data_IF_971519140441
#
_entry.id   IF_971519140441
#
_cell.length_a   1.000
_cell.length_b   1.000
_cell.length_c   1.000
_cell.angle_alpha   90.00
_cell.angle_beta   90.00
_cell.angle_gamma   90.00
#
_symmetry.space_group_name_H-M   'P 1'
#
loop_
_entity.id
_entity.type
_entity.pdbx_description
1 polymer ?
#
# COMPACT_ATOMS: atom_id res chain seq x y z
N UNK A 1 -3.63 2.20 12.74
CA UNK A 1 -2.39 1.66 12.32
C UNK A 1 -1.51 2.22 11.37
N UNK A 2 -0.60 2.88 11.19
CA UNK A 2 0.04 2.66 9.88
C UNK A 2 1.61 2.49 10.24
N UNK A 3 2.19 1.65 9.34
CA UNK A 3 3.27 1.02 9.93
C UNK A 3 4.06 0.45 8.31
N UNK A 4 5.48 0.97 8.34
CA UNK A 4 6.37 0.65 7.00
C UNK A 4 7.15 -0.79 7.61
N UNK A 5 7.49 -1.76 6.37
CA UNK A 5 7.64 -2.85 6.34
C UNK A 5 9.85 -2.63 6.73
N UNK A 6 10.00 -3.29 7.72
CA UNK A 6 11.42 -3.18 7.52
C UNK A 6 12.00 -4.43 6.92
N UNK A 7 11.38 -5.51 7.82
CA UNK A 7 11.85 -6.60 6.93
C UNK A 7 10.82 -7.74 7.01
N UNK A 8 10.75 -8.69 6.02
CA UNK A 8 9.80 -9.96 5.63
C UNK A 8 10.92 -10.87 6.49
N UNK A 9 10.08 -11.68 7.56
CA UNK A 9 10.58 -12.39 8.52
C UNK A 9 10.23 -14.27 8.27
N UNK A 10 9.23 -14.41 8.24
CA UNK A 10 8.99 -15.26 7.62
C UNK A 10 7.32 -15.47 6.97
N UNK A 11 7.00 -16.32 5.34
CA UNK A 11 6.33 -16.35 5.00
C UNK A 11 5.98 -17.86 4.98
N UNK A 12 4.98 -18.39 5.39
CA UNK A 12 4.54 -19.55 6.08
C UNK A 12 2.69 -19.91 6.57
N UNK A 13 2.48 -20.90 6.45
CA UNK A 13 1.23 -21.39 7.78
C UNK A 13 1.39 -22.01 8.84
N UNK A 14 1.20 -21.91 10.15
CA UNK A 14 1.56 -22.00 11.01
C UNK A 14 0.45 -23.20 11.88
N UNK A 15 -0.01 -23.84 11.31
CA UNK A 15 -1.27 -24.60 12.00
C UNK A 15 -2.69 -24.32 11.91
N UNK A 16 -3.05 -22.64 11.84
CA UNK A 16 -4.39 -22.18 11.61
C UNK A 16 -4.54 -21.36 10.09
N UNK A 17 -3.84 -21.49 9.29
CA UNK A 17 -3.69 -20.69 8.50
C UNK A 17 -2.43 -20.09 7.02
N UNK A 18 -2.87 -19.24 6.13
CA UNK A 18 -1.38 -18.85 5.62
C UNK A 18 -1.25 -17.78 6.35
N UNK A 19 -0.17 -17.22 6.35
CA UNK A 19 0.29 -16.06 7.35
C UNK A 19 1.78 -15.33 6.94
N UNK A 20 2.14 -14.16 7.38
CA UNK A 20 3.20 -13.90 7.23
C UNK A 20 3.58 -12.90 8.46
N UNK A 21 4.92 -12.83 9.02
CA UNK A 21 5.45 -12.31 10.13
C UNK A 21 6.55 -11.44 9.32
N UNK A 22 6.16 -9.82 9.49
CA UNK A 22 7.32 -8.53 9.65
C UNK A 22 7.56 -8.11 11.08
N UNK A 23 9.26 -8.06 10.68
CA UNK A 23 9.52 -6.48 11.31
C UNK A 23 8.79 -5.50 10.79
N UNK A 24 8.21 -4.57 11.65
CA UNK A 24 7.93 -3.12 11.18
C UNK A 24 8.00 -2.01 12.21
N UNK A 25 8.18 -0.64 11.36
CA UNK A 25 7.90 0.48 12.43
C UNK A 25 6.70 1.21 12.53
N UNK A 26 5.86 1.86 13.15
CA UNK A 26 5.33 2.91 13.19
C UNK A 26 5.72 4.12 12.06
N UNK A 27 4.50 4.45 11.17
CA UNK A 27 4.95 5.53 10.07
C UNK A 27 4.25 6.47 10.44
N UNK A 28 4.52 8.14 10.08
CA UNK A 28 5.47 8.37 9.73
C UNK A 28 7.24 8.40 10.76
N UNK A 29 6.85 8.47 11.96
CA UNK A 29 7.83 8.58 13.16
C UNK A 29 8.80 7.87 13.21
N UNK A 30 9.20 6.53 12.44
CA UNK A 30 9.93 5.61 12.94
C UNK A 30 10.23 5.03 13.93
N UNK A 31 9.19 4.77 15.34
CA UNK A 31 9.37 4.62 16.37
C UNK A 31 10.02 2.75 16.31
N UNK A 32 9.90 2.47 17.59
CA UNK A 32 10.86 0.81 17.79
C UNK A 32 10.14 0.03 16.99
N UNK A 33 11.08 -1.04 16.29
CA UNK A 33 10.21 -1.81 15.96
C UNK A 33 10.11 -2.88 16.24
N UNK A 34 8.54 -3.39 15.82
CA UNK A 34 7.76 -4.43 16.19
C UNK A 34 7.55 -5.73 15.01
N UNK A 35 7.01 -6.61 15.59
CA UNK A 35 6.76 -7.83 15.44
C UNK A 35 5.27 -7.92 15.09
N UNK A 36 4.87 -8.17 13.62
CA UNK A 36 3.31 -8.24 13.27
C UNK A 36 3.26 -9.77 12.88
N UNK A 37 2.39 -10.23 12.84
CA UNK A 37 1.72 -11.57 12.12
C UNK A 37 0.57 -10.93 11.69
N UNK A 38 0.45 -11.52 10.32
CA UNK A 38 -0.84 -10.82 9.67
C UNK A 38 -1.38 -12.32 8.78
N UNK A 39 -2.60 -12.73 9.06
CA UNK A 39 -3.12 -13.68 8.18
C UNK A 39 -3.73 -13.01 6.58
N UNK A 40 -3.25 -13.92 5.52
CA UNK A 40 -3.49 -13.96 4.80
C UNK A 40 -4.98 -13.11 4.40
N UNK A 41 -5.97 -13.85 4.59
CA UNK A 41 -7.20 -13.12 4.71
C UNK A 41 -7.44 -11.62 5.29
N UNK A 42 -6.44 -11.30 6.02
CA UNK A 42 -6.49 -10.04 6.36
C UNK A 42 -6.15 -9.16 5.15
N UNK A 43 -5.49 -9.22 4.19
CA UNK A 43 -4.88 -8.45 3.09
C UNK A 43 -6.27 -7.76 2.42
N UNK A 44 -6.27 -6.41 2.04
CA UNK A 44 -7.58 -6.21 1.35
C UNK A 44 -7.04 -5.60 -0.01
N UNK A 45 -6.07 -5.31 -0.42
CA UNK A 45 -5.48 -4.94 -1.53
C UNK A 45 -4.43 -5.45 -2.01
N UNK A 46 -3.74 -6.50 -1.80
CA UNK A 46 -2.60 -6.80 -2.04
C UNK A 46 -2.91 -8.16 -2.55
N UNK A 47 -2.12 -8.96 -3.56
CA UNK A 47 -2.95 -9.91 -4.14
C UNK A 47 -2.00 -11.09 -4.11
N UNK A 48 -1.00 -11.01 -2.90
CA UNK A 48 -0.22 -12.48 -2.11
C UNK A 48 0.86 -11.38 -0.86
N UNK A 49 0.46 -11.81 -0.09
CA UNK A 49 1.38 -12.20 1.03
C UNK A 49 3.16 -12.33 0.68
N UNK A 50 3.35 -12.93 0.02
CA UNK A 50 5.06 -13.26 -0.41
C UNK A 50 5.40 -12.23 -1.21
N UNK A 51 4.83 -11.01 -1.70
CA UNK A 51 5.37 -10.01 -2.90
C UNK A 51 5.57 -9.32 -1.59
N UNK A 52 4.93 -8.90 -0.28
CA UNK A 52 5.46 -7.90 0.69
C UNK A 52 6.71 -7.48 0.60
N UNK A 53 7.47 -6.43 0.34
CA UNK A 53 8.38 -6.02 0.65
C UNK A 53 9.08 -4.82 1.13
N UNK A 54 10.34 -4.83 2.25
CA UNK A 54 11.36 -3.41 2.77
C UNK A 54 10.87 -2.27 1.77
N UNK A 55 9.96 -1.14 3.10
CA UNK A 55 9.81 0.39 2.62
C UNK A 55 7.87 0.25 1.89
N UNK A 56 7.48 -0.77 2.06
CA UNK A 56 6.09 -0.79 1.71
C UNK A 56 5.43 -0.42 3.05
N UNK A 57 4.20 0.79 2.64
CA UNK A 57 3.61 1.09 3.97
C UNK A 57 2.21 0.24 4.08
N UNK A 58 1.63 -0.27 4.98
CA UNK A 58 0.84 -0.59 5.53
C UNK A 58 -0.13 0.52 6.23
N UNK A 59 -1.30 0.11 6.76
CA UNK A 59 -2.30 0.04 7.54
C UNK A 59 -2.95 -0.48 8.19
N UNK A 60 -3.13 -0.85 9.27
CA UNK A 60 -3.46 -1.92 10.09
C UNK A 60 -4.75 -1.60 10.91
N UNK A 61 -5.89 -2.40 10.81
CA UNK A 61 -6.72 -2.42 11.53
C UNK A 61 -6.98 -3.65 12.31
N UNK A 62 -7.22 -3.62 13.66
CA UNK A 62 -6.46 -4.38 15.00
C UNK A 62 -8.00 -4.60 15.76
N UNK A 63 -8.39 -6.40 15.63
CA UNK A 63 -9.45 -6.43 16.78
C UNK A 63 -9.08 -6.96 17.81
N UNK A 64 -8.53 -6.28 18.92
CA UNK A 64 -7.89 -7.04 19.83
C UNK A 64 -6.30 -6.55 20.07
N UNK A 65 -5.60 -7.96 19.69
CA UNK A 65 -4.35 -8.07 19.47
C UNK A 65 -3.66 -8.96 18.48
N UNK A 66 -4.95 -9.22 17.50
CA UNK A 66 -5.21 -9.42 15.82
C UNK A 66 -5.57 -8.62 14.86
N UNK A 67 -4.52 -8.45 13.74
CA UNK A 67 -4.56 -7.45 12.42
C UNK A 67 -5.94 -8.30 11.55
N UNK A 68 -6.78 -7.20 11.85
CA UNK A 68 -8.30 -7.58 11.02
C UNK A 68 -8.29 -7.33 9.63
N UNK A 69 -7.47 -6.19 9.34
CA UNK A 69 -7.20 -5.51 7.99
C UNK A 69 -6.45 -5.37 7.83
N UNK A 70 -5.68 -5.41 6.51
CA UNK A 70 -4.11 -4.42 6.42
C UNK A 70 -4.69 -4.09 4.58
N UNK A 71 -3.97 -2.97 4.70
CA UNK A 71 -3.92 -2.13 3.34
C UNK A 71 -2.96 -1.99 3.04
N UNK A 72 -2.19 -2.18 1.83
CA UNK A 72 -1.28 -0.96 1.08
C UNK A 72 -1.63 0.27 0.70
N UNK A 73 -0.94 1.20 1.49
CA UNK A 73 -0.84 2.73 0.88
C UNK A 73 -0.09 3.08 0.00
N UNK A 74 1.62 2.56 0.39
CA UNK A 74 2.21 2.71 -1.03
C UNK A 74 3.69 2.00 -0.81
N UNK A 75 4.59 2.47 -1.26
CA UNK A 75 5.61 2.03 -1.59
C UNK A 75 6.90 2.59 -1.87
N UNK A 76 8.38 2.02 -1.96
CA UNK A 76 9.64 3.00 -2.20
C UNK A 76 9.63 2.67 -3.48
N UNK A 77 9.27 1.81 -4.11
CA UNK A 77 9.45 1.68 -5.54
C UNK A 77 8.29 1.29 -6.32
N UNK A 78 8.00 1.97 -7.69
CA UNK A 78 6.90 2.14 -8.30
C UNK A 78 6.57 0.28 -8.61
N UNK A 79 7.90 -0.50 -9.04
CA UNK A 79 7.48 -1.96 -9.20
C UNK A 79 6.91 -3.05 -8.10
N UNK A 80 7.45 -2.59 -6.99
CA UNK A 80 7.13 -3.17 -5.92
C UNK A 80 5.43 -3.30 -5.92
N UNK A 81 5.03 -1.83 -5.82
CA UNK A 81 3.50 -1.37 -5.38
C UNK A 81 2.78 -2.20 -6.30
N UNK A 82 3.36 -1.63 -8.05
CA UNK A 82 2.26 -2.53 -8.72
C UNK A 82 2.69 -4.27 -8.94
N UNK A 83 3.51 -4.82 -8.33
CA UNK A 83 3.72 -6.42 -8.10
C UNK A 83 2.70 -6.56 -7.17
N UNK A 84 2.84 -5.85 -5.97
CA UNK A 84 1.89 -6.12 -4.79
C UNK A 84 0.81 -5.75 -4.82
N UNK A 85 0.57 -4.95 -4.85
CA UNK A 85 -1.43 -4.49 -5.37
C UNK A 85 -2.42 -4.93 -6.12
N UNK A 86 -3.41 -5.44 -5.79
CA UNK A 86 -4.50 -6.28 -5.98
C UNK A 86 -4.97 -5.41 -7.50
N UNK A 87 -4.98 -5.85 -8.77
CA UNK A 87 -5.55 -5.33 -9.74
C UNK A 87 -7.52 -4.88 -9.72
N UNK A 88 -7.33 -3.80 -9.38
CA UNK A 88 -8.73 -3.02 -8.98
C UNK A 88 -9.34 -2.86 -10.59
N UNK A 89 -10.62 -3.96 -10.89
CA UNK A 89 -11.46 -3.43 -12.06
C UNK A 89 -11.46 -2.10 -12.54
N UNK A 90 -11.06 -1.87 -13.42
CA UNK A 90 -11.09 -0.62 -14.58
C UNK A 90 -11.75 0.06 -15.13
N UNK A 91 -12.84 0.64 -14.96
CA UNK A 91 -13.87 1.04 -16.14
C UNK A 91 -13.38 1.83 -17.21
N UNK A 92 -13.94 1.10 -17.97
CA UNK A 92 -13.24 1.77 -19.57
C UNK A 92 -13.81 3.36 -19.46
N UNK A 93 -12.88 4.30 -20.06
CA UNK A 93 -12.92 6.04 -19.91
C UNK A 93 -12.18 6.56 -21.00
N UNK A 94 -12.98 7.36 -21.84
CA UNK A 94 -12.36 8.15 -22.47
C UNK A 94 -11.62 9.15 -22.18
N UNK A 95 -11.21 9.52 -20.99
CA UNK A 95 -9.76 9.88 -20.26
C UNK A 95 -8.77 9.14 -19.81
N UNK A 96 -7.83 9.96 -19.65
CA UNK A 96 -6.25 9.66 -18.96
C UNK A 96 -6.87 9.46 -17.20
N UNK A 97 -6.35 8.60 -16.89
CA UNK A 97 -6.42 8.62 -15.30
C UNK A 97 -4.97 8.37 -14.73
N UNK A 98 -4.72 8.83 -13.53
CA UNK A 98 -3.46 8.24 -12.63
C UNK A 98 -3.99 7.02 -11.70
N UNK A 99 -2.85 5.52 -11.88
CA UNK A 99 -3.26 4.77 -11.14
C UNK A 99 -2.24 4.85 -10.24
N UNK A 100 -1.38 5.25 -10.67
CA UNK A 100 -0.30 5.33 -9.21
C UNK A 100 0.33 6.56 -9.45
N UNK A 101 0.86 7.68 -8.22
CA UNK A 101 1.73 8.37 -8.67
C UNK A 101 3.23 8.25 -7.46
N UNK A 102 3.83 8.95 -7.70
CA UNK A 102 5.11 9.37 -6.48
C UNK A 102 4.63 10.57 -5.92
N UNK A 103 4.49 10.13 -4.07
CA UNK A 103 4.15 11.49 -3.85
C UNK A 103 5.62 12.18 -3.01
N UNK A 104 6.26 13.12 -3.32
CA UNK A 104 7.46 14.16 -2.71
C UNK A 104 7.29 14.25 -1.16
N UNK A 105 5.96 14.31 -0.44
CA UNK A 105 6.18 14.63 0.39
C UNK A 105 6.94 12.89 1.54
N UNK A 106 5.58 12.50 1.67
CA UNK A 106 5.96 10.89 1.58
C UNK A 106 7.25 10.13 1.28
N UNK A 107 8.17 10.73 0.16
CA UNK A 107 8.65 9.79 -0.51
C UNK A 107 8.51 8.55 -1.30
N UNK A 108 7.16 8.37 -1.29
CA UNK A 108 6.59 7.20 -1.90
C UNK A 108 5.74 6.81 -3.18
N UNK A 109 5.67 6.03 -3.38
CA UNK A 109 4.59 5.43 -4.55
C UNK A 109 3.50 5.07 -3.88
N UNK A 110 2.41 5.39 -4.47
CA UNK A 110 1.00 5.53 -3.85
C UNK A 110 0.41 5.21 -4.87
N UNK A 111 -1.15 4.32 -4.26
CA UNK A 111 -2.03 3.98 -5.46
C UNK A 111 -3.04 4.98 -5.76
N UNK A 112 -3.29 5.31 -7.05
CA UNK A 112 -4.37 5.86 -7.01
C UNK A 112 -6.05 5.34 -7.71
N UNK A 113 -6.70 6.38 -7.71
CA UNK A 113 -8.21 5.33 -8.15
C UNK A 113 -8.93 6.25 -8.85
N UNK A 114 -7.97 7.09 -10.58
CA UNK A 114 -8.67 7.97 -11.06
C UNK A 114 -7.50 9.32 -10.89
N UNK A 115 -8.07 10.47 -10.55
CA UNK A 115 -7.58 11.93 -10.59
C UNK A 115 -7.82 12.49 -8.86
N UNK A 116 -6.80 11.65 -7.64
CA UNK A 116 -7.26 12.07 -6.54
C UNK A 116 -7.18 13.27 -6.53
N UNK A 117 -7.45 13.42 -5.43
CA UNK A 117 -7.17 15.38 -4.88
C UNK A 117 -6.29 15.31 -4.10
N UNK A 118 -5.36 14.25 -3.29
CA UNK A 118 -4.09 14.43 -2.92
C UNK A 118 -3.76 12.57 -2.48
N UNK A 119 -2.41 12.82 -2.26
CA UNK A 119 -2.34 11.33 -1.37
C UNK A 119 -2.85 11.02 -0.21
N UNK A 120 -3.63 9.83 -0.73
CA UNK A 120 -4.05 8.74 0.68
C UNK A 120 -3.51 8.91 1.92
N UNK A 121 -2.35 9.15 1.77
CA UNK A 121 -1.05 8.94 2.99
C UNK A 121 -1.05 10.00 4.34
N UNK A 122 -0.29 11.63 3.28
CA UNK A 122 -0.28 12.46 3.73
C UNK A 122 -1.66 13.77 3.27
N UNK A 123 -1.99 13.53 2.76
CA UNK A 123 -3.20 14.68 1.95
C UNK A 123 -1.96 15.46 0.85
N UNK A 124 -1.21 15.57 0.77
CA UNK A 124 -0.70 16.67 0.05
C UNK A 124 -1.23 15.97 -1.40
N UNK A 125 -1.29 17.59 -2.37
CA UNK A 125 -2.42 17.34 -4.08
C UNK A 125 -1.06 16.26 -4.57
N UNK A 126 -2.05 16.02 -5.36
CA UNK A 126 -1.87 14.72 -6.21
C UNK A 126 -1.70 15.56 -7.77
N UNK A 127 -0.56 15.11 -8.36
CA UNK A 127 -0.48 15.82 -9.54
C UNK A 127 -1.95 15.32 -10.63
N UNK A 128 -2.24 16.67 -11.14
CA UNK A 128 -3.26 16.51 -12.33
C UNK A 128 -3.06 16.44 -13.60
N UNK A 129 -3.62 15.46 -14.10
CA UNK A 129 -3.42 15.32 -15.68
C UNK A 129 -4.09 16.30 -16.30
N UNK A 130 -3.62 17.62 -16.96
CA UNK A 130 -4.14 18.51 -17.42
C UNK A 130 -4.60 17.95 -18.70
N UNK A 131 -5.57 17.60 -18.76
CA UNK A 131 -5.97 17.51 -20.62
C UNK A 131 -6.07 18.96 -21.18
N UNK A 132 -5.37 19.09 -21.75
CA UNK A 132 -4.78 20.41 -22.81
C UNK A 132 -5.45 19.07 -24.31
N UNK A 133 -7.08 20.01 -24.22
CA UNK A 133 -8.13 19.46 -25.40
C UNK A 133 -7.16 20.41 -26.20
N UNK A 134 -7.16 19.50 -27.06
CA UNK A 134 -6.33 20.55 -28.49
C UNK A 134 -7.64 20.58 -29.45
N UNK A 135 -8.03 21.72 -29.02
CA UNK A 135 -9.14 21.65 -30.01
C UNK A 135 -8.75 22.16 -31.46
N UNK A 136 -8.69 21.24 -32.45
CA UNK A 136 -8.61 21.55 -34.20
C UNK A 136 -9.85 21.73 -34.51
#
# INVERSE_FOLDING_TARGET
>A
MRVVIREVLNVGGFFAGETVTLAVQPWPDHGPEQTITIDDAAFVNITARHLLAPGMVLDLLFAGDRVEQATLLGAADHAGLRTALRPQPISPTPVPRVLSFHCPHCNLWVPASGDPSGCGICGTPAPTLSLAVQST
#
